data_IF_179224184542
#
_entry.id   IF_179224184542
#
_cell.length_a   1.000
_cell.length_b   1.000
_cell.length_c   1.000
_cell.angle_alpha   90.00
_cell.angle_beta   90.00
_cell.angle_gamma   90.00
#
_symmetry.space_group_name_H-M   'P 1'
#
loop_
_entity.id
_entity.type
_entity.pdbx_description
1 polymer ?
#
# COMPACT_ATOMS: atom_id res chain seq x y z
N UNK A 1 8.86 -7.76 -12.50
CA UNK A 1 8.51 -7.47 -11.13
C UNK A 1 7.22 -7.36 -11.23
N UNK A 2 6.58 -8.31 -10.43
CA UNK A 2 4.94 -7.96 -9.82
C UNK A 2 4.97 -7.66 -8.46
N UNK A 3 3.97 -6.38 -8.33
CA UNK A 3 3.94 -5.76 -6.73
C UNK A 3 2.53 -5.89 -6.54
N UNK A 4 2.59 -6.22 -6.03
CA UNK A 4 1.10 -6.31 -5.14
C UNK A 4 0.92 -5.16 -3.24
N UNK A 5 -0.14 -4.14 -3.24
CA UNK A 5 -0.73 -3.98 -1.85
C UNK A 5 -1.70 -4.52 -1.88
N UNK A 6 -1.72 -4.24 -0.42
CA UNK A 6 -3.79 -5.08 -0.01
C UNK A 6 -3.25 -4.65 2.00
N UNK A 7 -4.44 -3.34 2.04
CA UNK A 7 -4.73 -4.01 3.67
C UNK A 7 -5.91 -4.75 3.58
N UNK A 8 -5.12 -5.58 4.77
CA UNK A 8 -5.24 -6.73 5.19
C UNK A 8 -6.78 -6.48 6.33
N UNK A 9 -6.92 -5.55 6.74
CA UNK A 9 -8.31 -5.43 7.96
C UNK A 9 -8.29 -5.87 8.71
N UNK A 10 -7.49 -5.67 9.84
CA UNK A 10 -7.38 -5.89 11.13
C UNK A 10 -8.66 -5.97 11.89
N UNK A 11 -9.57 -6.79 11.51
CA UNK A 11 -10.81 -7.13 12.16
C UNK A 11 -10.78 -8.08 12.48
N UNK A 12 -11.53 -9.05 13.51
CA UNK A 12 -11.82 -10.54 13.96
C UNK A 12 -13.20 -11.00 13.23
N UNK A 13 -13.87 -10.08 12.58
CA UNK A 13 -14.74 -10.43 11.93
C UNK A 13 -14.26 -11.10 10.38
N UNK A 14 -15.05 -12.86 10.81
CA UNK A 14 -14.95 -13.62 9.33
C UNK A 14 -13.25 -14.30 9.96
N UNK A 15 -12.97 -14.00 10.69
CA UNK A 15 -12.01 -14.76 10.96
C UNK A 15 -12.02 -16.08 12.12
N UNK A 16 -11.15 -17.49 11.53
CA UNK A 16 -10.30 -17.60 10.65
C UNK A 16 -10.24 -17.81 9.60
N UNK A 17 -11.39 -18.10 9.16
CA UNK A 17 -11.66 -18.30 7.51
C UNK A 17 -11.45 -17.41 6.79
N UNK A 18 -11.71 -15.89 7.06
CA UNK A 18 -11.21 -14.97 5.94
C UNK A 18 -9.77 -14.57 6.29
N UNK A 19 -8.61 -14.89 7.18
CA UNK A 19 -6.90 -15.27 6.95
C UNK A 19 -7.02 -16.36 5.84
N UNK A 20 -7.50 -17.34 5.54
CA UNK A 20 -7.00 -18.36 4.71
C UNK A 20 -7.43 -17.72 3.34
N UNK A 21 -8.56 -16.94 3.75
CA UNK A 21 -9.01 -16.85 1.79
C UNK A 21 -8.33 -15.62 1.68
N UNK A 22 -7.73 -14.55 2.51
CA UNK A 22 -6.39 -13.40 2.28
C UNK A 22 -5.23 -14.72 1.55
N UNK A 23 -4.95 -15.33 2.26
CA UNK A 23 -3.48 -16.20 1.99
C UNK A 23 -3.86 -16.38 0.49
N UNK A 24 -5.15 -17.24 0.19
CA UNK A 24 -5.43 -18.16 -1.24
C UNK A 24 -5.62 -16.60 -2.17
N UNK A 25 -6.13 -15.39 -1.84
CA UNK A 25 -6.10 -13.91 -2.90
C UNK A 25 -4.78 -14.14 -3.20
N UNK A 26 -3.90 -13.92 -2.02
CA UNK A 26 -2.24 -13.18 -2.13
C UNK A 26 -1.11 -14.65 -3.53
N UNK A 27 -1.77 -15.71 -2.88
CA UNK A 27 -1.43 -16.87 -3.85
C UNK A 27 -1.55 -16.84 -5.21
N UNK A 28 -3.05 -16.63 -5.72
CA UNK A 28 -3.22 -16.19 -6.38
C UNK A 28 -2.91 -15.21 -7.26
N UNK A 29 -2.26 -14.37 -6.70
CA UNK A 29 -1.67 -13.02 -7.31
C UNK A 29 0.06 -13.43 -7.32
N UNK A 30 0.74 -14.01 -6.99
CA UNK A 30 1.93 -14.25 -6.73
C UNK A 30 2.70 -13.24 -7.36
N UNK A 31 2.73 -12.35 -6.66
CA UNK A 31 3.63 -10.96 -6.56
C UNK A 31 4.90 -11.25 -6.74
N UNK A 32 5.92 -10.78 -7.06
CA UNK A 32 7.22 -10.80 -6.54
C UNK A 32 7.54 -9.97 -5.08
N UNK A 33 6.45 -9.32 -5.25
CA UNK A 33 6.68 -8.30 -3.54
C UNK A 33 5.37 -7.61 -3.67
N UNK A 34 5.25 -7.88 -1.76
CA UNK A 34 3.90 -7.93 -1.53
C UNK A 34 3.85 -6.56 -0.47
N UNK A 35 3.05 -5.84 -0.07
CA UNK A 35 3.22 -4.63 0.97
C UNK A 35 1.83 -4.69 1.77
N UNK A 36 1.72 -5.11 2.96
CA UNK A 36 0.69 -5.63 3.54
C UNK A 36 0.59 -4.19 4.71
N UNK A 37 -1.08 -3.64 4.78
CA UNK A 37 -1.18 -2.97 5.74
C UNK A 37 -2.21 -3.58 6.68
N UNK A 38 -2.22 -2.92 8.13
CA UNK A 38 -3.20 -3.52 9.06
C UNK A 38 -2.66 -4.89 9.31
N UNK A 39 -1.56 -5.32 9.21
CA UNK A 39 -1.20 -6.41 10.13
C UNK A 39 -1.00 -6.24 11.64
N UNK A 40 -1.74 -7.38 11.95
CA UNK A 40 -2.39 -7.52 13.37
C UNK A 40 -1.13 -7.71 14.57
N UNK A 41 -0.12 -8.03 14.14
CA UNK A 41 1.49 -8.94 14.36
C UNK A 41 1.87 -9.75 13.63
N UNK A 42 3.76 -9.85 14.18
CA UNK A 42 4.86 -10.30 13.67
C UNK A 42 4.14 -12.01 13.26
N UNK A 43 3.74 -12.28 14.19
CA UNK A 43 3.48 -14.03 14.30
C UNK A 43 2.11 -13.69 12.66
N UNK A 44 1.25 -13.17 12.83
CA UNK A 44 0.60 -13.44 11.48
C UNK A 44 1.31 -12.89 10.01
N UNK A 45 2.18 -11.87 10.57
CA UNK A 45 3.17 -11.86 8.89
C UNK A 45 4.23 -13.06 8.87
N UNK A 46 4.95 -13.96 9.87
CA UNK A 46 5.06 -14.53 9.29
C UNK A 46 4.95 -15.66 8.89
N UNK A 47 3.60 -16.52 9.49
CA UNK A 47 2.06 -16.99 8.87
C UNK A 47 2.22 -16.92 7.15
N UNK A 48 1.93 -15.82 7.14
CA UNK A 48 1.54 -15.42 5.49
C UNK A 48 2.84 -15.41 4.86
N UNK A 49 4.10 -14.71 5.40
CA UNK A 49 5.51 -14.88 4.59
C UNK A 49 5.34 -16.73 4.16
N UNK A 50 5.60 -17.68 5.38
CA UNK A 50 5.48 -18.88 4.99
C UNK A 50 4.61 -19.27 3.83
N UNK A 51 3.49 -19.06 4.26
CA UNK A 51 2.36 -19.77 3.46
C UNK A 51 2.59 -19.42 1.80
N UNK A 52 2.85 -18.00 1.36
CA UNK A 52 3.80 -18.01 0.18
C UNK A 52 4.92 -18.18 -0.45
N UNK A 53 5.59 -18.59 0.50
CA UNK A 53 6.65 -19.35 0.34
C UNK A 53 7.64 -18.12 0.08
N UNK A 54 7.49 -16.63 0.52
CA UNK A 54 8.61 -15.66 0.72
C UNK A 54 9.40 -15.84 1.16
N UNK A 55 11.56 -15.83 0.76
CA UNK A 55 12.65 -15.93 1.93
C UNK A 55 12.79 -14.57 2.40
N UNK A 56 11.96 -13.54 1.88
CA UNK A 56 12.59 -12.41 2.85
C UNK A 56 11.36 -11.76 2.96
N UNK A 57 11.31 -10.85 4.23
CA UNK A 57 10.21 -10.56 5.00
C UNK A 57 10.09 -9.63 6.10
N UNK A 58 9.76 -8.89 6.16
CA UNK A 58 9.86 -7.85 7.05
C UNK A 58 9.09 -6.89 7.83
N UNK A 59 8.80 -6.78 9.38
CA UNK A 59 6.98 -6.74 10.10
C UNK A 59 7.42 -5.30 10.87
N UNK A 60 7.14 -4.23 11.11
CA UNK A 60 7.13 -3.52 11.94
C UNK A 60 5.97 -2.99 12.41
N UNK A 61 5.67 -2.72 13.84
CA UNK A 61 4.76 -2.25 14.44
C UNK A 61 4.44 -0.84 14.22
N UNK A 62 3.03 0.10 14.01
CA UNK A 62 3.07 0.99 13.92
C UNK A 62 3.41 1.81 15.45
N UNK A 63 3.98 3.19 15.18
CA UNK A 63 5.22 4.16 15.79
C UNK A 63 4.29 5.45 15.96
N UNK A 64 4.72 6.42 17.14
CA UNK A 64 4.71 8.02 17.07
C UNK A 64 3.38 7.90 16.89
N UNK A 65 2.22 9.36 16.72
CA UNK A 65 1.02 9.51 16.43
C UNK A 65 -0.12 8.43 16.54
N UNK A 66 0.16 7.07 15.06
CA UNK A 66 -0.47 6.17 15.37
C UNK A 66 -0.94 5.43 16.78
N UNK A 67 -0.05 5.32 17.23
CA UNK A 67 -0.15 4.46 18.85
C UNK A 67 -0.45 5.92 19.89
N UNK A 68 -0.42 7.05 19.73
CA UNK A 68 -0.71 7.63 20.76
C UNK A 68 -2.30 8.03 20.45
N UNK A 69 -2.96 7.91 19.33
CA UNK A 69 -4.49 8.37 18.87
C UNK A 69 -4.75 6.98 18.78
N UNK A 70 -4.59 5.93 18.41
CA UNK A 70 -4.90 4.47 18.41
C UNK A 70 -4.52 3.77 19.43
N UNK A 71 -4.11 3.53 20.73
CA UNK A 71 -3.43 3.08 21.06
C UNK A 71 -3.05 1.36 21.39
N UNK A 72 -4.57 0.74 20.96
CA UNK A 72 -4.71 -0.55 20.37
C UNK A 72 -4.35 -0.70 18.96
N UNK A 73 -3.65 -0.28 18.20
CA UNK A 73 -2.95 -0.78 17.37
C UNK A 73 -1.56 -0.75 17.53
N UNK A 74 -1.11 -0.76 18.47
CA UNK A 74 0.22 -1.39 19.09
C UNK A 74 0.88 -2.14 18.96
N UNK A 75 0.37 -3.35 18.32
CA UNK A 75 0.97 -4.59 17.75
C UNK A 75 0.20 -4.53 16.31
N UNK A 76 -0.29 -3.63 15.93
CA UNK A 76 -0.61 -3.86 14.18
C UNK A 76 0.18 -2.90 13.44
N UNK A 77 0.75 -3.37 12.06
CA UNK A 77 1.46 -2.78 11.44
C UNK A 77 1.97 -2.86 9.98
N UNK A 78 2.93 -2.66 9.60
CA UNK A 78 3.00 -2.90 8.08
C UNK A 78 4.00 -4.02 8.01
N UNK A 79 3.81 -4.66 6.76
CA UNK A 79 4.78 -6.05 6.61
C UNK A 79 4.94 -5.76 5.03
N UNK A 80 6.47 -6.20 4.85
CA UNK A 80 6.76 -6.30 2.89
C UNK A 80 6.75 -7.80 2.70
N UNK A 81 6.69 -8.39 1.99
CA UNK A 81 7.17 -9.92 1.91
C UNK A 81 7.87 -9.47 0.56
N UNK A 82 8.93 -10.31 0.01
CA UNK A 82 9.56 -10.32 -0.83
C UNK A 82 10.45 -11.31 -1.00
N UNK A 83 10.34 -11.87 -3.04
CA UNK A 83 11.42 -12.45 -3.73
C UNK A 83 13.00 -12.22 -3.43
N UNK A 84 13.02 -10.75 -3.56
CA UNK A 84 14.34 -10.41 -3.39
C UNK A 84 15.00 -10.02 -1.66
N UNK A 85 15.87 -10.21 -1.51
CA UNK A 85 17.00 -9.44 -0.51
C UNK A 85 16.59 -7.84 -0.09
N UNK A 86 16.51 -7.81 1.08
CA UNK A 86 15.96 -6.93 1.61
C UNK A 86 17.16 -6.07 2.19
N UNK A 87 18.17 -4.93 2.02
CA UNK A 87 19.01 -4.86 2.43
C UNK A 87 18.99 -3.89 3.44
N UNK A 88 17.79 -2.68 3.28
CA UNK A 88 17.32 -2.31 4.79
C UNK A 88 15.60 -1.99 4.94
N UNK A 89 15.83 -1.65 6.15
CA UNK A 89 14.33 -0.86 6.76
C UNK A 89 14.47 0.06 7.83
N UNK A 90 13.45 1.14 7.19
CA UNK A 90 13.52 2.41 8.41
C UNK A 90 12.32 2.43 8.30
N UNK A 91 11.38 2.64 9.59
CA UNK A 91 10.04 2.65 10.25
C UNK A 91 10.15 4.26 10.38
N UNK A 92 8.74 4.61 9.63
CA UNK A 92 8.30 6.31 10.28
C UNK A 92 6.86 6.15 10.90
N UNK A 93 6.74 7.37 11.21
CA UNK A 93 5.36 7.30 11.65
C UNK A 93 4.10 7.16 10.29
N UNK A 94 3.63 6.14 10.23
CA UNK A 94 2.52 5.65 9.14
C UNK A 94 3.84 5.41 7.76
N UNK A 95 4.71 5.03 7.74
CA UNK A 95 5.30 4.71 6.70
C UNK A 95 6.43 3.41 7.20
N UNK A 96 6.84 2.81 6.51
CA UNK A 96 8.03 1.55 6.23
C UNK A 96 8.47 2.33 4.91
N UNK A 97 10.24 2.53 5.19
CA UNK A 97 10.93 2.78 3.98
C UNK A 97 11.69 1.37 3.53
N UNK A 98 12.15 0.34 2.75
CA UNK A 98 12.46 -0.51 1.87
C UNK A 98 13.82 -0.22 1.18
N UNK A 99 14.59 -0.61 1.10
CA UNK A 99 15.94 -1.07 0.01
C UNK A 99 15.58 -2.16 -0.54
N UNK A 100 15.44 -2.84 -1.42
CA UNK A 100 15.56 -4.40 -1.47
C UNK A 100 16.90 -3.91 -2.83
N UNK A 101 16.96 -5.10 -3.20
CA UNK A 101 18.40 -5.52 -4.11
C UNK A 101 17.90 -6.34 -5.46
N UNK A 102 17.58 -6.25 -6.47
CA UNK A 102 16.95 -6.80 -7.69
C UNK A 102 17.66 -6.60 -8.88
N UNK A 103 18.24 -7.71 -9.26
CA UNK A 103 19.22 -7.83 -10.67
C UNK A 103 20.59 -6.38 -10.66
N UNK A 104 21.37 -6.33 -9.51
CA UNK A 104 21.86 -5.19 -9.19
C UNK A 104 21.90 -3.66 -9.15
N UNK A 105 20.41 -3.73 -9.38
CA UNK A 105 19.65 -2.56 -8.99
C UNK A 105 19.02 -2.83 -7.83
N UNK A 106 19.06 -1.41 -7.16
CA UNK A 106 18.36 -0.64 -5.86
C UNK A 106 17.26 -0.56 -6.05
N UNK A 107 16.75 -0.96 -5.28
CA UNK A 107 15.08 -0.12 -5.40
C UNK A 107 14.60 -0.05 -3.81
N UNK A 108 13.88 1.78 -3.61
CA UNK A 108 13.14 2.37 -2.74
C UNK A 108 12.39 2.03 -2.60
N UNK A 109 11.36 1.32 -1.60
CA UNK A 109 10.03 1.40 -1.44
C UNK A 109 9.14 1.72 -0.51
N UNK A 110 8.61 2.94 -0.65
CA UNK A 110 7.93 3.78 0.51
C UNK A 110 6.53 3.44 1.15
N UNK A 111 6.32 2.29 1.46
CA UNK A 111 5.19 1.43 2.01
C UNK A 111 4.29 1.94 3.50
N UNK A 112 3.46 3.09 2.69
CA UNK A 112 2.45 3.64 3.50
C UNK A 112 1.16 2.68 4.41
N UNK A 113 0.60 3.27 5.11
CA UNK A 113 -0.64 3.52 5.85
C UNK A 113 -0.83 4.76 5.81
N UNK A 114 -1.19 6.46 5.79
CA UNK A 114 -1.77 6.72 5.93
C UNK A 114 -2.68 7.23 6.83
N UNK A 115 -2.85 8.32 7.47
CA UNK A 115 -4.17 8.54 9.12
C UNK A 115 -4.89 9.12 8.06
N UNK A 116 -6.17 8.14 8.31
CA UNK A 116 -7.21 8.18 8.22
C UNK A 116 -8.37 9.60 8.83
N UNK A 117 -8.14 10.00 10.03
CA UNK A 117 -8.63 10.90 10.58
C UNK A 117 -8.21 12.35 10.30
N UNK A 118 -6.90 12.46 9.63
CA UNK A 118 -6.98 14.10 9.37
C UNK A 118 -5.45 14.31 7.91
N UNK A 119 -6.37 15.12 7.15
CA UNK A 119 -5.69 15.69 5.97
C UNK A 119 -4.54 16.70 6.44
N UNK A 120 -4.09 17.30 7.68
CA UNK A 120 -2.97 17.71 7.76
C UNK A 120 -1.94 16.92 8.27
N UNK A 121 -2.66 15.52 8.82
CA UNK A 121 -1.34 14.66 9.19
C UNK A 121 -1.17 13.97 8.15
N UNK A 122 -2.09 13.67 7.29
CA UNK A 122 -1.82 12.89 6.06
C UNK A 122 -0.17 13.91 4.83
N UNK A 123 -0.45 15.30 4.90
CA UNK A 123 0.11 15.86 4.13
C UNK A 123 1.29 16.09 5.07
N UNK A 124 1.69 16.43 6.25
CA UNK A 124 3.04 16.28 6.93
C UNK A 124 3.80 15.14 7.00
N UNK A 125 3.11 13.96 7.05
CA UNK A 125 3.51 12.56 6.47
C UNK A 125 4.48 12.76 5.21
N UNK A 126 3.19 12.95 4.41
CA UNK A 126 4.08 13.00 2.91
C UNK A 126 5.19 13.84 2.55
N UNK A 127 5.21 14.83 2.83
CA UNK A 127 6.18 16.00 2.94
C UNK A 127 7.64 15.82 3.59
N UNK A 128 7.55 14.91 4.93
CA UNK A 128 8.09 14.04 5.77
C UNK A 128 8.75 13.12 5.01
N UNK A 129 7.84 12.37 4.45
CA UNK A 129 8.86 10.99 3.57
C UNK A 129 9.51 11.55 2.69
N UNK A 130 8.93 12.48 1.57
CA UNK A 130 9.45 12.81 -0.07
C UNK A 130 10.85 13.35 0.39
N UNK A 131 11.08 13.90 1.61
CA UNK A 131 12.51 14.66 1.87
C UNK A 131 13.38 13.87 2.60
N UNK A 132 12.72 12.42 3.22
CA UNK A 132 13.53 11.52 3.85
C UNK A 132 14.13 10.64 2.74
N UNK A 133 13.15 10.25 1.63
CA UNK A 133 13.79 9.49 0.64
C UNK A 133 14.89 10.04 -0.75
N UNK A 134 14.63 11.33 -0.63
CA UNK A 134 15.55 12.35 -1.72
C UNK A 134 16.80 12.19 -1.71
N UNK A 135 17.38 12.03 -0.38
CA UNK A 135 19.11 11.32 -0.48
C UNK A 135 19.49 10.18 -0.29
N UNK A 136 17.98 9.27 -0.25
CA UNK A 136 18.40 7.61 -0.63
C UNK A 136 18.80 7.30 -2.08
N UNK A 137 20.04 6.93 -1.84
CA UNK A 137 20.87 6.23 -3.44
C UNK A 137 20.17 5.10 -3.69
N UNK A 138 19.02 4.83 -4.98
CA UNK A 138 18.24 3.95 -5.63
C UNK A 138 18.15 4.14 -7.14
N UNK A 139 18.37 2.91 -7.75
CA UNK A 139 18.09 3.43 -9.36
C UNK A 139 16.19 3.37 -9.61
N UNK A 140 15.43 3.09 -8.45
CA UNK A 140 13.97 3.41 -8.75
C UNK A 140 13.69 3.70 -7.22
N UNK A 141 12.30 4.27 -7.22
CA UNK A 141 12.04 4.42 -6.01
C UNK A 141 10.18 4.61 -6.33
N UNK A 142 9.49 4.09 -5.31
CA UNK A 142 7.96 3.70 -5.20
C UNK A 142 7.46 4.24 -3.91
N UNK A 143 6.14 4.81 -4.31
CA UNK A 143 5.72 4.99 -2.99
C UNK A 143 4.24 4.05 -2.60
N UNK A 144 4.00 3.30 -2.14
CA UNK A 144 2.91 2.27 -2.46
C UNK A 144 2.17 2.45 -1.08
N UNK A 145 1.04 2.15 -1.20
CA UNK A 145 -0.21 1.47 0.59
C UNK A 145 -1.53 2.15 -0.08
N UNK A 146 -1.67 1.64 1.21
CA UNK A 146 -3.43 2.83 1.83
C UNK A 146 -2.80 4.26 1.63
N UNK A 147 -2.95 5.19 1.14
CA UNK A 147 -3.31 6.15 1.44
C UNK A 147 -4.03 7.20 2.36
N UNK A 148 -5.78 6.27 2.48
CA UNK A 148 -6.27 6.66 3.10
C UNK A 148 -7.04 7.96 2.67
N UNK A 149 -6.85 8.52 1.11
CA UNK A 149 -7.28 9.76 0.73
C UNK A 149 -6.96 9.52 -1.18
N UNK A 150 -8.32 9.98 -1.44
CA UNK A 150 -8.85 9.90 -2.95
C UNK A 150 -7.74 10.92 -4.03
N UNK A 151 -7.74 10.27 -5.01
CA UNK A 151 -7.30 10.90 -6.24
C UNK A 151 -6.70 12.40 -6.57
N UNK A 152 -8.57 12.87 -5.56
CA UNK A 152 -9.09 14.19 -5.83
C UNK A 152 -7.93 14.78 -4.33
N UNK A 153 -7.23 14.38 -3.77
CA UNK A 153 -6.82 14.81 -2.52
C UNK A 153 -5.41 15.53 -2.67
N UNK A 154 -5.25 16.42 -1.85
CA UNK A 154 -4.28 17.54 -1.37
C UNK A 154 -2.70 16.41 -1.58
N UNK A 155 -3.07 15.17 -0.99
CA UNK A 155 -1.24 14.53 -1.26
C UNK A 155 -1.09 13.81 -2.87
N UNK A 156 -2.23 13.64 -3.39
CA UNK A 156 -2.11 13.22 -4.42
C UNK A 156 -1.85 14.33 -5.52
N UNK A 157 -2.42 15.14 -5.42
CA UNK A 157 -1.63 16.35 -6.07
C UNK A 157 -0.43 16.71 -6.08
N UNK A 158 -0.29 16.61 -4.68
CA UNK A 158 1.47 17.34 -4.38
C UNK A 158 2.29 15.93 -4.78
N UNK A 159 2.41 14.64 -4.58
CA UNK A 159 2.99 13.75 -5.74
C UNK A 159 3.00 14.30 -6.62
N UNK A 160 1.85 14.50 -7.41
CA UNK A 160 1.92 14.81 -8.97
C UNK A 160 2.57 15.75 -8.97
N UNK A 161 3.07 16.91 -8.46
CA UNK A 161 3.37 17.93 -9.01
C UNK A 161 2.08 19.01 -9.14
N UNK A 162 1.16 18.83 -9.26
CA UNK A 162 0.30 19.66 -9.25
C UNK A 162 -0.33 20.44 -8.26
N UNK A 163 0.15 20.79 -6.90
CA UNK A 163 0.43 21.60 -6.02
C UNK A 163 1.69 21.36 -4.89
N UNK A 164 1.74 22.62 -4.84
CA UNK A 164 2.07 22.73 -3.16
C UNK A 164 1.97 22.22 -1.75
N UNK A 165 2.69 21.96 -1.28
CA UNK A 165 2.13 21.66 0.56
C UNK A 165 3.02 22.21 1.34
N UNK A 166 2.81 23.51 2.25
CA UNK A 166 3.50 23.58 3.26
C UNK A 166 4.75 24.54 2.57
N UNK A 167 5.23 25.20 2.12
CA UNK A 167 5.73 25.36 1.14
C UNK A 167 6.61 24.67 0.59
N UNK A 168 6.47 23.46 0.32
CA UNK A 168 7.44 21.97 -0.45
C UNK A 168 7.13 22.07 -1.81
N UNK A 169 7.52 21.01 -2.92
CA UNK A 169 7.55 21.37 -4.06
C UNK A 169 7.89 19.18 -3.83
N UNK A 170 7.15 18.19 -4.71
CA UNK A 170 8.38 17.52 -5.36
C UNK A 170 9.07 17.88 -6.35
N UNK A 171 10.47 17.66 -5.99
CA UNK A 171 10.91 17.68 -6.83
C UNK A 171 11.57 16.33 -7.59
N UNK A 172 10.98 15.93 -8.96
CA UNK A 172 10.65 15.29 -9.99
C UNK A 172 9.55 14.41 -9.37
N UNK A 173 8.30 14.17 -10.46
CA UNK A 173 7.15 13.80 -10.22
C UNK A 173 6.52 12.71 -9.86
N UNK A 174 5.68 12.29 -9.17
CA UNK A 174 5.66 10.23 -8.72
C UNK A 174 4.29 10.27 -9.82
N UNK A 175 4.54 9.47 -10.61
CA UNK A 175 3.42 8.96 -12.03
C UNK A 175 2.50 7.83 -11.18
N UNK A 176 1.33 8.04 -11.18
CA UNK A 176 0.66 6.93 -10.80
C UNK A 176 -0.11 5.91 -11.77
N UNK A 177 0.44 4.74 -11.05
CA UNK A 177 0.58 3.24 -11.95
C UNK A 177 -0.81 3.24 -12.43
N UNK A 178 -1.76 3.62 -12.08
CA UNK A 178 -3.08 3.42 -12.31
C UNK A 178 -4.04 3.86 -13.52
N UNK A 179 -2.89 5.35 -13.80
CA UNK A 179 -3.36 6.05 -14.60
C UNK A 179 -2.56 5.67 -15.37
N UNK A 180 -1.61 5.40 -15.77
CA UNK A 180 -0.40 4.82 -16.98
C UNK A 180 -0.69 3.40 -17.25
N UNK A 181 -1.91 2.60 -16.40
CA UNK A 181 -2.83 1.45 -16.72
C UNK A 181 -4.03 1.91 -17.27
N UNK A 182 -4.83 3.02 -17.09
CA UNK A 182 -5.83 3.13 -18.43
C UNK A 182 -5.33 4.02 -19.62
N UNK A 183 -4.26 4.52 -19.73
CA UNK A 183 -4.17 5.05 -20.86
C UNK A 183 -3.11 4.55 -21.56
N UNK A 184 -2.44 3.49 -21.14
CA UNK A 184 -1.23 2.01 -21.85
C UNK A 184 -2.09 1.51 -22.16
N UNK A 185 -2.98 0.66 -21.42
CA UNK A 185 -3.50 -0.82 -21.34
C UNK A 185 -4.83 -0.66 -20.74
N UNK A 186 -5.71 0.37 -21.47
CA UNK A 186 -6.70 0.54 -21.58
C UNK A 186 -7.99 -0.24 -20.11
N UNK A 187 -7.25 0.04 -18.88
CA UNK A 187 -7.48 -0.96 -17.53
C UNK A 187 -8.20 0.39 -17.14
N UNK A 188 -9.20 0.34 -17.07
CA UNK A 188 -9.94 1.57 -16.21
C UNK A 188 -9.88 1.57 -14.52
N UNK A 189 -9.77 2.74 -14.20
CA UNK A 189 -9.44 2.69 -12.55
C UNK A 189 -10.71 2.78 -11.62
N UNK A 190 -10.16 1.75 -10.73
CA UNK A 190 -12.05 0.74 -9.76
C UNK A 190 -11.16 1.68 -8.22
N UNK A 191 -12.44 1.61 -7.47
CA UNK A 191 -12.03 2.14 -6.24
C UNK A 191 -11.97 0.64 -5.72
N UNK A 192 -10.43 1.06 -4.57
CA UNK A 192 -9.99 -0.07 -4.00
C UNK A 192 -10.82 0.06 -2.40
N UNK A 193 -11.30 0.73 -1.89
CA UNK A 193 -11.89 1.11 -0.82
C UNK A 193 -13.38 0.78 -1.38
N UNK A 194 -14.69 0.00 -2.10
CA UNK A 194 -16.04 0.19 -2.53
C UNK A 194 -16.86 -0.01 -1.46
N UNK A 195 -17.36 1.09 -1.08
CA UNK A 195 -18.55 1.20 0.05
C UNK A 195 -19.81 0.67 -0.25
N UNK A 196 -19.93 0.38 -1.77
CA UNK A 196 -21.31 0.02 -2.56
C UNK A 196 -21.27 -1.42 -3.21
N UNK A 197 -20.09 -2.03 -3.09
CA UNK A 197 -20.35 -3.54 -3.53
C UNK A 197 -19.41 -4.55 -2.45
N UNK A 198 -19.04 -4.21 -1.64
CA UNK A 198 -17.88 -4.82 -0.60
C UNK A 198 -18.86 -5.36 0.60
N UNK A 199 -18.91 -6.52 0.99
CA UNK A 199 -19.74 -6.56 1.57
C UNK A 199 -19.75 -6.31 3.45
N UNK A 200 -18.50 -6.26 3.30
CA UNK A 200 -17.98 -5.52 4.86
C UNK A 200 -19.64 -4.04 5.02
N UNK A 201 -19.19 -3.22 3.77
CA UNK A 201 -20.34 -1.83 3.88
C UNK A 201 -21.90 -2.09 4.26
N UNK A 202 -22.14 -3.49 3.55
CA UNK A 202 -23.30 -3.62 3.31
C UNK A 202 -24.31 -3.34 4.80
N UNK A 203 -24.96 -2.82 5.03
CA UNK A 203 -26.09 -2.27 5.89
C UNK A 203 -25.44 -1.19 6.92
N UNK A 204 -24.37 -0.59 6.10
CA UNK A 204 -24.07 0.62 7.00
C UNK A 204 -24.53 1.83 6.41
N UNK A 205 -25.34 2.92 7.33
CA UNK A 205 -25.76 4.03 6.41
C UNK A 205 -24.27 4.52 6.68
N UNK A 206 -23.85 5.07 5.16
CA UNK A 206 -22.03 5.85 4.68
C UNK A 206 -22.82 6.69 4.06
N UNK A 207 -22.38 7.78 4.47
CA UNK A 207 -22.73 9.35 3.95
C UNK A 207 -20.83 9.22 3.07
N UNK A 208 -19.85 8.64 2.74
CA UNK A 208 -19.06 8.39 2.06
C UNK A 208 -19.16 7.82 0.82
N UNK A 209 -18.11 8.26 -0.14
CA UNK A 209 -18.54 7.15 -1.38
C UNK A 209 -17.09 6.64 -1.87
N UNK A 210 -17.41 5.21 -2.20
CA UNK A 210 -16.16 4.26 -2.93
C UNK A 210 -14.67 5.29 -3.44
N UNK A 211 -13.60 4.30 -3.31
CA UNK A 211 -12.44 5.69 -3.54
C UNK A 211 -11.46 4.85 -3.55
N UNK A 212 -10.45 5.25 -4.62
CA UNK A 212 -9.31 4.09 -5.54
C UNK A 212 -7.99 4.86 -3.85
N UNK A 213 -7.63 4.44 -3.04
CA UNK A 213 -7.17 5.10 -1.38
C UNK A 213 -5.82 4.02 -1.77
N UNK A 214 -6.17 2.88 -2.14
CA UNK A 214 -4.37 1.78 -2.07
C UNK A 214 -4.08 2.23 -3.93
N UNK A 215 -2.81 2.56 -3.90
CA UNK A 215 -1.85 3.33 -4.84
C UNK A 215 -0.58 2.79 -4.84
N UNK A 216 -0.09 2.97 -6.40
CA UNK A 216 1.21 2.45 -6.35
C UNK A 216 1.88 4.03 -7.65
N UNK A 217 2.68 4.69 -7.15
CA UNK A 217 3.67 5.50 -7.56
C UNK A 217 4.87 5.28 -7.95
N UNK A 218 4.93 5.09 -9.21
CA UNK A 218 6.67 5.18 -9.35
C UNK A 218 7.17 7.08 -9.42
N UNK A 219 8.13 7.39 -8.97
CA UNK A 219 9.05 8.12 -9.46
C UNK A 219 9.84 8.53 -10.67
N UNK A 220 9.68 9.65 -10.82
CA UNK A 220 10.13 9.84 -12.66
C UNK A 220 11.69 9.45 -12.65
N UNK A 221 12.21 8.63 -13.48
CA UNK A 221 13.09 8.35 -13.77
C UNK A 221 14.38 8.34 -14.27
N UNK A 222 14.23 9.65 -14.84
CA UNK A 222 15.76 10.39 -15.43
C UNK A 222 16.60 10.46 -13.99
N UNK A 223 17.94 10.07 -14.44
CA UNK A 223 18.56 9.74 -15.91
C UNK A 223 18.68 8.47 -16.36
N UNK A 224 17.74 7.36 -15.37
CA UNK A 224 17.90 6.12 -15.97
C UNK A 224 16.77 5.86 -16.61
N UNK A 225 16.90 4.45 -17.27
CA UNK A 225 16.04 3.70 -18.05
C UNK A 225 14.65 4.18 -17.48
N UNK A 226 13.68 4.45 -18.27
CA UNK A 226 11.97 4.45 -18.00
C UNK A 226 11.53 3.01 -17.68
N UNK A 227 11.08 2.67 -17.13
CA UNK A 227 10.43 1.40 -16.72
C UNK A 227 9.04 1.46 -17.66
N UNK A 228 8.59 0.18 -18.06
CA UNK A 228 6.91 -0.20 -18.64
C UNK A 228 6.22 -0.65 -18.35
N UNK A 229 4.89 -0.02 -17.51
CA UNK A 229 3.47 -1.31 -17.17
C UNK A 229 3.32 -2.04 -17.80
N UNK A 230 3.56 -3.43 -17.18
CA UNK A 230 3.29 -4.52 -18.37
C UNK A 230 1.77 -5.08 -17.95
N UNK A 231 1.11 -5.11 -16.96
CA UNK A 231 -0.14 -5.46 -16.55
C UNK A 231 -0.41 -4.53 -15.58
N UNK A 232 -1.57 -3.82 -15.04
CA UNK A 232 -2.21 -3.46 -13.86
C UNK A 232 -3.64 -3.89 -13.48
N UNK A 233 -4.16 -4.70 -12.13
CA UNK A 233 -5.67 -5.38 -12.01
C UNK A 233 -5.76 -5.04 -10.79
N UNK A 234 -6.98 -5.33 -9.82
CA UNK A 234 -6.90 -5.30 -8.39
C UNK A 234 -7.63 -7.09 -8.74
N UNK A 235 -7.42 -7.20 -7.12
CA UNK A 235 -7.88 -8.32 -6.60
C UNK A 235 -8.62 -8.57 -5.34
N UNK A 236 -8.86 -9.81 -4.75
CA UNK A 236 -9.70 -9.98 -3.39
C UNK A 236 -10.84 -9.24 -3.36
N UNK A 237 -11.63 -8.98 -4.93
CA UNK A 237 -13.21 -8.92 -4.68
C UNK A 237 -14.50 -9.94 -4.31
N UNK A 238 -13.30 -11.44 -4.49
CA UNK A 238 -13.95 -12.57 -4.60
C UNK A 238 -15.03 -12.66 -2.83
N UNK A 239 -16.24 -12.97 -2.82
CA UNK A 239 -16.97 -13.13 -2.08
C UNK A 239 -17.09 -14.47 -1.27
N UNK A 240 -16.70 -14.80 -0.30
CA UNK A 240 -16.75 -16.34 -0.10
C UNK A 240 -18.04 -16.69 1.04
N UNK A 241 -18.61 -17.59 0.70
CA UNK A 241 -19.55 -18.52 0.96
C UNK A 241 -19.45 -18.92 2.91
N UNK A 242 -18.76 -18.93 2.93
CA UNK A 242 -18.37 -19.36 4.27
C UNK A 242 -18.36 -18.25 5.19
N UNK A 243 -18.23 -16.82 4.53
CA UNK A 243 -17.81 -15.65 5.61
C UNK A 243 -19.18 -14.56 5.12
N UNK A 244 -19.43 -14.98 3.90
CA UNK A 244 -20.48 -13.66 3.01
C UNK A 244 -19.46 -12.63 2.73
N UNK A 245 -18.42 -12.72 3.46
CA UNK A 245 -17.38 -11.61 3.06
C UNK A 245 -16.44 -11.75 2.05
N UNK A 246 -16.00 -10.49 1.57
CA UNK A 246 -14.03 -10.75 0.86
C UNK A 246 -13.19 -10.87 1.97
N UNK A 247 -12.49 -11.09 1.00
CA UNK A 247 -10.79 -11.07 2.10
C UNK A 247 -10.59 -10.14 3.09
N UNK A 248 -10.63 -8.78 2.76
CA UNK A 248 -10.68 -7.77 3.04
C UNK A 248 -11.72 -6.64 2.84
N UNK A 249 -11.59 -5.45 3.68
CA UNK A 249 -12.65 -4.56 3.28
C UNK A 249 -12.25 -3.37 2.26
N UNK A 250 -10.39 -3.38 2.04
CA UNK A 250 -10.42 -3.25 0.65
C UNK A 250 -10.13 -4.51 -0.28
N UNK A 251 -10.19 -3.81 -1.40
CA UNK A 251 -9.36 -4.75 -2.58
C UNK A 251 -8.09 -4.48 -2.68
N UNK A 252 -7.00 -4.96 -3.11
CA UNK A 252 -5.76 -5.31 -3.37
C UNK A 252 -5.51 -4.50 -4.95
N UNK A 253 -4.61 -4.04 -5.37
CA UNK A 253 -3.46 -3.94 -6.93
C UNK A 253 -2.06 -4.84 -6.76
#
# INVERSE_FOLDING_TARGET
MKLATYNIWNSSRGFPMREAHMIEQLQKIDADICFLQEVSSDALAQKIKESLGYPYGCFESHIGRVIEVEPWKGTEGLAILSRYPIESVEMMEYAQIVTLSMNHKQITCIHVHLPWDSVIAQEQTIIKLIRKVEYIPSDYQLIVGDFNCGESSSVHHFLKGYRSLNHAEVNRYWTDLAEVAQEFLDRKKRPTLDLSHNPRWKHNVVTDISARVDCIFLKDSFPNEYLRLADFQMFGEEIYDSTQLCASDHYGI
#
